data_IF_019034668009
#
_entry.id   IF_019034668009
#
_cell.length_a   1.000
_cell.length_b   1.000
_cell.length_c   1.000
_cell.angle_alpha   90.00
_cell.angle_beta   90.00
_cell.angle_gamma   90.00
#
_symmetry.space_group_name_H-M   'P 1'
#
loop_
_entity.id
_entity.type
_entity.pdbx_description
1 polymer ?
#
# COMPACT_ATOMS: atom_id res chain seq x y z
N UNK A 1 3.85 13.57 -21.57
CA UNK A 1 3.27 15.28 -21.85
C UNK A 1 2.11 15.22 -21.73
N UNK A 2 0.96 15.46 -21.21
CA UNK A 2 0.34 16.27 -20.74
C UNK A 2 0.13 15.76 -19.31
N UNK A 3 0.59 16.74 -17.93
CA UNK A 3 -0.14 17.14 -16.76
C UNK A 3 -1.75 17.17 -16.76
N UNK A 4 -2.16 15.97 -16.40
CA UNK A 4 -3.63 16.24 -15.90
C UNK A 4 -4.14 16.46 -14.60
N UNK A 5 -4.34 17.55 -14.56
CA UNK A 5 -4.73 18.22 -13.44
C UNK A 5 -5.43 17.30 -11.99
N UNK A 6 -4.22 16.78 -10.73
CA UNK A 6 -4.76 16.20 -10.06
C UNK A 6 -5.42 16.35 -8.82
N UNK A 7 -6.38 18.32 -8.90
CA UNK A 7 -6.78 19.39 -8.95
C UNK A 7 -8.19 18.69 -9.26
N UNK A 8 -8.56 18.06 -10.13
CA UNK A 8 -9.47 18.19 -11.06
C UNK A 8 -10.40 16.86 -10.12
N UNK A 9 -10.00 16.76 -9.33
CA UNK A 9 -10.54 15.00 -8.43
C UNK A 9 -11.49 15.15 -7.14
N UNK A 10 -11.85 16.37 -7.05
CA UNK A 10 -12.56 16.86 -5.79
C UNK A 10 -14.35 17.31 -6.23
N UNK A 11 -14.55 17.65 -6.95
CA UNK A 11 -15.79 18.02 -7.35
C UNK A 11 -16.73 17.14 -8.21
N UNK A 12 -16.21 16.04 -9.33
CA UNK A 12 -17.21 14.91 -9.43
C UNK A 12 -17.86 13.78 -9.00
N UNK A 13 -18.69 14.45 -7.68
CA UNK A 13 -19.46 13.91 -6.76
C UNK A 13 -20.76 13.78 -7.57
N UNK A 14 -20.92 12.97 -8.88
CA UNK A 14 -21.97 12.45 -9.83
C UNK A 14 -22.31 11.43 -9.55
N UNK A 15 -23.97 11.69 -8.91
CA UNK A 15 -25.26 10.74 -8.64
C UNK A 15 -25.31 9.35 -9.19
N UNK A 16 -25.86 8.99 -7.85
CA UNK A 16 -26.26 8.00 -7.53
C UNK A 16 -27.63 8.29 -7.75
N UNK A 17 -27.99 7.46 -9.86
CA UNK A 17 -28.96 7.93 -10.31
C UNK A 17 -29.68 6.70 -9.93
N UNK A 18 -30.49 6.69 -8.70
CA UNK A 18 -31.53 6.09 -8.20
C UNK A 18 -32.89 7.06 -9.41
N UNK A 19 -33.29 6.06 -10.75
CA UNK A 19 -33.64 6.30 -11.69
C UNK A 19 -34.08 4.89 -12.42
N UNK A 20 -35.48 4.86 -12.30
CA UNK A 20 -36.39 3.63 -12.74
C UNK A 20 -36.27 2.83 -13.76
N UNK A 21 -36.68 1.83 -12.65
CA UNK A 21 -36.70 0.37 -13.68
C UNK A 21 -37.96 0.80 -14.24
N UNK A 22 -37.59 0.91 -15.62
CA UNK A 22 -39.19 0.71 -16.14
C UNK A 22 -38.50 0.04 -17.83
N UNK A 23 -39.26 -0.81 -18.18
CA UNK A 23 -38.68 -1.97 -19.30
C UNK A 23 -38.95 -0.87 -20.51
N UNK A 24 -38.08 -1.09 -21.74
CA UNK A 24 -38.34 -0.73 -22.67
C UNK A 24 -37.57 -2.32 -23.77
N UNK A 25 -38.63 -2.78 -24.33
CA UNK A 25 -37.84 -4.34 -24.85
C UNK A 25 -37.98 -4.08 -26.62
N UNK A 26 -38.79 -3.27 -26.75
CA UNK A 26 -38.91 -2.61 -28.34
C UNK A 26 -37.69 -1.99 -28.98
N UNK A 27 -36.93 -2.90 -30.17
CA UNK A 27 -35.85 -2.25 -30.51
C UNK A 27 -36.40 -1.47 -31.49
N UNK A 28 -35.68 -0.32 -31.46
CA UNK A 28 -35.91 0.91 -32.53
C UNK A 28 -34.86 0.78 -33.78
N UNK A 29 -35.65 0.54 -34.77
CA UNK A 29 -34.66 0.47 -36.23
C UNK A 29 -34.44 1.84 -36.60
N UNK A 30 -33.14 1.72 -36.49
CA UNK A 30 -32.55 3.02 -37.27
C UNK A 30 -32.61 3.45 -38.71
N UNK A 31 -32.42 5.04 -38.55
CA UNK A 31 -33.07 5.62 -40.62
C UNK A 31 -32.35 4.22 -41.53
N UNK A 32 -31.23 3.30 -41.41
CA UNK A 32 -30.45 2.95 -42.32
C UNK A 32 -31.13 1.31 -42.39
N UNK A 33 -31.81 1.13 -41.23
CA UNK A 33 -32.77 -0.08 -41.38
C UNK A 33 -31.47 -1.17 -40.36
N UNK A 34 -30.37 -0.61 -39.57
CA UNK A 34 -30.24 -1.66 -38.48
C UNK A 34 -30.78 -1.47 -37.57
N UNK A 35 -30.47 -2.37 -36.01
CA UNK A 35 -31.46 -2.10 -35.32
C UNK A 35 -30.82 -1.37 -34.21
N UNK A 36 -31.10 -0.21 -33.54
CA UNK A 36 -30.44 0.64 -32.78
C UNK A 36 -29.96 0.10 -31.80
N UNK A 37 -28.59 -0.35 -31.04
CA UNK A 37 -28.23 -0.85 -29.86
C UNK A 37 -28.95 0.26 -28.61
N UNK A 38 -29.60 -0.30 -27.73
CA UNK A 38 -30.64 0.66 -26.59
C UNK A 38 -29.27 1.14 -25.75
N UNK A 39 -29.43 2.11 -25.23
CA UNK A 39 -28.54 2.60 -24.19
C UNK A 39 -28.46 1.27 -23.50
N UNK A 40 -26.88 1.13 -22.86
CA UNK A 40 -26.44 -0.02 -22.03
C UNK A 40 -26.99 0.36 -20.88
N UNK A 41 -28.02 -0.90 -20.42
CA UNK A 41 -27.95 -1.28 -18.93
C UNK A 41 -27.05 -0.98 -17.83
N UNK A 42 -28.07 -0.94 -16.24
CA UNK A 42 -27.07 -0.60 -15.26
C UNK A 42 -26.27 -2.13 -15.16
N UNK A 43 -26.83 -3.81 -14.89
CA UNK A 43 -26.41 -5.07 -15.15
C UNK A 43 -25.18 -5.06 -16.20
N UNK A 44 -25.52 -4.26 -17.18
CA UNK A 44 -24.14 -4.60 -18.45
C UNK A 44 -22.96 -3.55 -18.57
N UNK A 45 -23.57 -2.68 -17.98
CA UNK A 45 -22.15 -1.71 -17.26
C UNK A 45 -21.10 -2.37 -16.20
N UNK A 46 -21.68 -2.80 -15.27
CA UNK A 46 -21.76 -3.61 -13.92
C UNK A 46 -20.67 -4.91 -14.56
N UNK A 47 -21.45 -5.68 -15.52
CA UNK A 47 -20.59 -6.86 -15.91
C UNK A 47 -19.36 -6.23 -16.96
N UNK A 48 -18.70 -4.96 -17.07
CA UNK A 48 -18.00 -4.95 -18.11
C UNK A 48 -17.19 -4.16 -17.17
N UNK A 49 -17.06 -4.18 -15.54
CA UNK A 49 -15.94 -3.61 -14.60
C UNK A 49 -14.88 -4.91 -14.37
N UNK A 50 -13.83 -4.33 -14.19
CA UNK A 50 -12.69 -5.14 -13.89
C UNK A 50 -12.88 -6.40 -12.72
N UNK A 51 -13.47 -7.80 -12.92
CA UNK A 51 -13.48 -8.77 -11.85
C UNK A 51 -12.57 -9.02 -10.73
N UNK A 52 -13.21 -9.17 -9.29
CA UNK A 52 -12.05 -8.36 -8.13
C UNK A 52 -11.13 -9.15 -7.81
N UNK A 53 -11.22 -10.63 -8.53
CA UNK A 53 -10.60 -11.86 -7.83
C UNK A 53 -8.87 -11.52 -8.58
N UNK A 54 -8.22 -12.03 -7.12
CA UNK A 54 -6.78 -11.28 -7.14
C UNK A 54 -6.10 -10.55 -6.81
N UNK A 55 -7.01 -9.46 -6.82
CA UNK A 55 -6.95 -7.91 -6.60
C UNK A 55 -5.78 -7.69 -5.09
N UNK A 56 -6.83 -8.20 -4.16
CA UNK A 56 -6.40 -7.91 -2.59
C UNK A 56 -4.54 -8.97 -2.72
N UNK A 57 -4.30 -9.37 -3.45
CA UNK A 57 -2.72 -9.56 -3.27
C UNK A 57 -1.57 -8.55 -4.00
N UNK A 58 -2.43 -7.37 -4.88
CA UNK A 58 -1.88 -6.79 -5.63
C UNK A 58 -2.04 -5.49 -4.69
N UNK A 59 -2.83 -5.77 -3.88
CA UNK A 59 -2.88 -4.47 -3.04
C UNK A 59 -2.32 -4.55 -1.57
N UNK A 60 -1.77 -5.70 -0.93
CA UNK A 60 -0.93 -6.44 0.03
C UNK A 60 1.04 -5.96 -0.41
N UNK A 61 0.59 -6.57 -1.79
CA UNK A 61 2.02 -6.66 -2.65
C UNK A 61 2.48 -4.31 -2.66
N UNK A 62 1.74 -4.33 -2.81
CA UNK A 62 2.00 -2.54 -3.01
C UNK A 62 2.14 -1.83 -1.74
N UNK A 63 1.43 -2.15 -0.43
CA UNK A 63 1.78 -1.87 1.10
C UNK A 63 2.78 -2.73 1.19
N UNK A 64 3.17 -3.84 1.25
CA UNK A 64 4.19 -4.59 1.80
C UNK A 64 5.63 -4.00 1.33
N UNK A 65 5.60 -3.61 -0.23
CA UNK A 65 7.10 -2.94 -1.00
C UNK A 65 7.46 -1.59 -0.07
N UNK A 66 6.02 -0.85 0.04
CA UNK A 66 5.73 0.28 0.45
C UNK A 66 6.45 0.82 1.65
N UNK A 67 6.07 -0.39 3.13
CA UNK A 67 6.58 -0.83 4.36
C UNK A 67 7.73 -1.35 4.41
N UNK A 68 8.51 -1.43 3.16
CA UNK A 68 9.73 -2.77 3.34
C UNK A 68 10.51 -1.37 2.95
N UNK A 69 10.83 -0.30 2.11
CA UNK A 69 11.36 1.13 1.79
C UNK A 69 11.82 1.60 3.38
N UNK A 70 10.30 1.79 4.22
CA UNK A 70 10.38 2.54 5.51
C UNK A 70 11.67 1.97 6.59
N UNK A 71 11.39 0.42 6.57
CA UNK A 71 11.30 -0.87 7.78
C UNK A 71 12.85 -0.63 7.36
N UNK A 72 13.62 -0.76 5.75
CA UNK A 72 14.85 -1.08 5.86
C UNK A 72 15.57 0.18 5.90
N UNK A 73 15.26 1.59 5.55
CA UNK A 73 16.56 2.57 5.41
C UNK A 73 15.97 3.63 5.81
N UNK A 74 14.99 3.40 7.43
CA UNK A 74 14.90 4.27 8.11
C UNK A 74 15.88 5.61 8.54
N UNK A 75 17.19 4.92 8.88
CA UNK A 75 18.19 5.52 9.53
C UNK A 75 18.66 6.57 8.31
N UNK A 76 18.85 6.35 6.86
CA UNK A 76 19.30 6.68 5.75
C UNK A 76 18.00 8.08 5.10
N UNK A 77 16.79 8.14 4.91
CA UNK A 77 15.97 9.07 4.88
C UNK A 77 15.11 8.81 5.76
N UNK A 78 14.84 9.24 7.12
CA UNK A 78 13.49 9.57 7.76
C UNK A 78 12.36 10.31 7.06
N UNK A 79 12.53 11.01 6.32
CA UNK A 79 11.11 11.77 6.05
C UNK A 79 10.60 10.85 4.88
N UNK A 80 11.12 9.58 4.13
CA UNK A 80 10.72 8.69 3.21
C UNK A 80 8.86 8.48 4.43
N UNK A 81 9.61 8.15 5.79
CA UNK A 81 8.33 7.74 6.38
C UNK A 81 7.06 8.53 6.33
N UNK A 82 7.28 9.64 6.31
CA UNK A 82 6.73 11.00 6.61
C UNK A 82 5.83 10.70 5.38
N UNK A 83 6.87 11.15 4.28
CA UNK A 83 6.20 11.24 2.88
C UNK A 83 4.52 9.73 2.46
N UNK A 84 5.75 8.96 2.96
CA UNK A 84 4.87 7.44 2.83
C UNK A 84 3.31 7.01 3.56
N UNK A 85 3.66 8.05 4.63
CA UNK A 85 2.19 8.11 5.49
C UNK A 85 1.25 8.65 4.71
N UNK A 86 1.48 10.30 4.46
CA UNK A 86 0.90 10.64 3.59
C UNK A 86 0.05 10.16 2.29
N UNK A 87 0.96 9.33 1.69
CA UNK A 87 0.71 8.72 0.72
C UNK A 87 -0.61 7.36 1.18
N UNK A 88 0.17 6.72 2.09
CA UNK A 88 -1.02 5.85 2.35
C UNK A 88 -2.58 6.61 2.94
N UNK A 89 -2.68 7.76 3.57
CA UNK A 89 -3.81 8.34 3.34
C UNK A 89 -4.68 8.30 2.68
N UNK A 90 -3.96 8.95 1.36
CA UNK A 90 -4.56 8.58 0.32
C UNK A 90 -5.15 7.69 -0.69
N UNK A 91 -3.95 6.33 0.05
CA UNK A 91 -4.55 4.91 -0.80
C UNK A 91 -5.52 4.53 0.17
N UNK A 92 -5.88 4.66 1.07
CA UNK A 92 -7.22 4.29 1.38
C UNK A 92 -8.26 4.58 0.60
N UNK A 93 -8.52 5.97 0.16
CA UNK A 93 -9.60 6.46 -0.26
C UNK A 93 -9.17 5.76 -1.93
N UNK A 94 -8.14 6.20 -2.50
CA UNK A 94 -8.10 5.69 -3.54
C UNK A 94 -8.99 4.03 -3.98
N UNK A 95 -8.30 3.28 -2.98
CA UNK A 95 -8.41 1.81 -3.12
C UNK A 95 -10.23 1.78 -2.35
N UNK A 96 -10.90 2.25 -1.87
CA UNK A 96 -12.89 2.61 -1.64
C UNK A 96 -13.10 2.96 -2.85
N UNK A 97 -12.72 4.13 -3.75
CA UNK A 97 -12.81 4.43 -4.67
C UNK A 97 -13.01 3.48 -5.74
N UNK A 98 -12.07 3.03 -5.82
CA UNK A 98 -11.45 1.74 -7.13
C UNK A 98 -12.47 0.33 -6.15
N UNK A 99 -13.01 0.20 -5.46
CA UNK A 99 -13.80 -0.99 -5.15
C UNK A 99 -15.30 -0.33 -5.58
N UNK A 100 -15.56 0.85 -5.26
CA UNK A 100 -17.46 1.04 -5.91
C UNK A 100 -17.41 1.81 -6.85
N UNK A 101 -16.51 1.85 -8.03
CA UNK A 101 -16.65 2.38 -8.90
C UNK A 101 -15.80 1.19 -10.15
N UNK A 102 -14.64 1.31 -10.06
CA UNK A 102 -13.97 0.23 -11.06
C UNK A 102 -14.06 -1.31 -11.12
N UNK A 103 -14.25 -2.03 -9.76
CA UNK A 103 -14.69 -3.39 -9.58
C UNK A 103 -15.85 -3.48 -9.53
N UNK A 104 -16.27 -5.08 -10.37
CA UNK A 104 -17.32 -5.58 -9.85
C UNK A 104 -17.82 -5.81 -8.39
N UNK A 105 -18.78 -5.74 -7.75
CA UNK A 105 -18.93 -6.00 -6.42
C UNK A 105 -18.03 -7.39 -5.86
N UNK A 106 -17.26 -7.65 -4.91
CA UNK A 106 -16.53 -9.00 -4.63
C UNK A 106 -17.68 -9.56 -3.63
N UNK A 107 -17.50 -11.08 -3.98
CA UNK A 107 -18.33 -12.04 -3.44
C UNK A 107 -17.97 -11.68 -1.82
N UNK A 108 -18.37 -12.30 -0.73
CA UNK A 108 -17.99 -11.85 0.64
C UNK A 108 -17.16 -13.47 0.22
N UNK A 109 -16.18 -12.79 0.58
CA UNK A 109 -15.32 -14.17 1.39
C UNK A 109 -15.15 -14.24 2.80
N UNK A 110 -15.16 -15.34 4.03
CA UNK A 110 -14.40 -15.23 4.84
C UNK A 110 -13.06 -15.30 5.39
N UNK A 111 -12.44 -14.15 6.19
CA UNK A 111 -11.23 -14.33 6.84
C UNK A 111 -10.65 -14.44 7.94
N UNK A 112 -10.32 -15.54 8.50
CA UNK A 112 -9.65 -15.08 9.76
C UNK A 112 -8.38 -14.45 10.27
N UNK A 113 -7.84 -14.67 9.69
CA UNK A 113 -6.69 -13.62 9.33
C UNK A 113 -6.35 -13.07 8.36
N UNK A 114 -4.85 -12.02 8.36
CA UNK A 114 -4.16 -11.95 7.08
C UNK A 114 -3.43 -12.77 5.89
N UNK A 115 -3.34 -14.13 7.08
CA UNK A 115 -2.62 -15.14 5.92
C UNK A 115 -1.00 -14.96 5.96
N UNK A 116 -0.36 -15.22 4.99
CA UNK A 116 0.52 -15.20 4.48
C UNK A 116 1.26 -14.01 4.89
N UNK A 117 0.66 -12.43 4.60
CA UNK A 117 1.22 -11.37 4.96
C UNK A 117 2.22 -11.44 6.27
N UNK A 118 1.36 -11.93 7.90
CA UNK A 118 1.81 -12.07 8.43
C UNK A 118 3.45 -12.69 8.78
N UNK A 119 3.30 -13.59 7.92
CA UNK A 119 4.83 -14.37 7.89
C UNK A 119 5.72 -13.30 7.30
N UNK A 120 5.43 -12.95 6.22
CA UNK A 120 6.01 -11.76 5.69
C UNK A 120 6.56 -10.44 6.22
N UNK A 121 5.45 -9.82 7.23
CA UNK A 121 6.15 -8.77 8.14
C UNK A 121 7.08 -9.45 9.21
N UNK A 122 6.43 -10.30 9.51
CA UNK A 122 7.88 -10.67 10.74
C UNK A 122 9.08 -10.80 9.77
N UNK A 123 9.20 -11.64 8.63
CA UNK A 123 10.59 -11.54 8.04
C UNK A 123 11.11 -10.51 7.47
N UNK A 124 10.55 -9.15 6.65
CA UNK A 124 10.86 -7.83 7.25
C UNK A 124 11.20 -7.36 8.06
N UNK A 125 10.39 -7.34 9.50
CA UNK A 125 11.09 -7.18 10.71
C UNK A 125 12.40 -7.34 10.95
N UNK A 126 12.57 -8.87 10.70
CA UNK A 126 14.14 -9.21 11.38
C UNK A 126 15.36 -8.80 10.25
N UNK A 127 14.67 -8.78 8.72
CA UNK A 127 15.86 -8.23 7.84
C UNK A 127 16.01 -6.46 8.28
N UNK A 128 15.04 -6.15 8.41
CA UNK A 128 14.79 -4.67 9.14
C UNK A 128 16.31 -4.49 10.00
N UNK A 129 15.78 -5.15 11.10
CA UNK A 129 16.80 -4.95 12.28
C UNK A 129 18.36 -5.12 11.36
N UNK A 130 18.76 -6.39 11.03
CA UNK A 130 20.24 -6.28 10.50
C UNK A 130 20.38 -5.44 9.30
N UNK A 131 19.61 -4.55 8.78
CA UNK A 131 19.84 -3.38 7.37
C UNK A 131 20.00 -2.26 8.27
N UNK A 132 19.13 -1.86 9.51
CA UNK A 132 19.46 -0.90 9.85
C UNK A 132 20.42 -0.44 11.19
N UNK A 133 21.16 -1.84 11.36
CA UNK A 133 22.25 -1.89 12.20
C UNK A 133 23.51 -1.90 11.11
N UNK A 134 23.37 -2.81 10.19
CA UNK A 134 24.71 -2.44 9.05
C UNK A 134 24.52 -0.89 8.98
N UNK A 135 23.48 -0.22 8.33
CA UNK A 135 23.65 1.25 7.77
C UNK A 135 24.10 2.07 9.21
N UNK A 136 23.67 2.01 10.22
CA UNK A 136 24.33 2.60 11.20
C UNK A 136 25.82 2.39 11.79
N UNK A 137 26.13 1.00 11.75
CA UNK A 137 27.48 0.49 11.82
C UNK A 137 28.52 0.85 10.84
N UNK A 138 27.91 0.91 9.62
CA UNK A 138 28.98 1.42 8.51
C UNK A 138 28.95 3.05 8.21
N UNK A 139 28.28 3.78 9.00
CA UNK A 139 28.58 5.15 8.78
C UNK A 139 28.56 5.45 10.14
N UNK A 140 29.64 5.83 10.22
CA UNK A 140 31.03 6.58 11.34
C UNK A 140 29.88 7.55 12.23
N UNK A 141 29.45 8.44 11.19
CA UNK A 141 28.58 10.10 12.04
C UNK A 141 27.32 9.15 12.53
N UNK A 142 26.67 8.62 11.72
CA UNK A 142 25.36 7.94 12.43
C UNK A 142 25.38 7.10 13.91
N UNK A 143 26.26 6.39 13.80
CA UNK A 143 26.76 5.75 14.99
C UNK A 143 26.68 7.06 16.15
N UNK A 144 27.21 7.77 15.76
CA UNK A 144 27.67 8.47 17.29
C UNK A 144 26.35 9.57 17.47
N UNK A 145 25.69 9.45 16.61
CA UNK A 145 24.48 10.17 16.70
C UNK A 145 22.99 9.69 16.74
N UNK A 146 23.19 8.75 16.94
CA UNK A 146 22.65 7.38 17.23
C UNK A 146 22.27 7.25 18.51
N UNK A 147 23.56 7.13 19.14
CA UNK A 147 23.47 7.57 20.78
C UNK A 147 24.39 8.17 20.72
N UNK A 148 23.22 9.62 21.38
CA UNK A 148 24.18 10.73 21.79
C UNK A 148 24.00 10.69 23.33
N UNK A 149 23.94 9.61 24.05
CA UNK A 149 24.36 9.75 25.36
C UNK A 149 25.37 8.35 25.73
N UNK A 150 26.34 8.24 25.63
CA UNK A 150 26.74 6.94 26.24
C UNK A 150 26.67 6.44 27.23
N UNK A 151 26.05 5.17 26.19
CA UNK A 151 25.46 3.75 26.95
C UNK A 151 26.54 3.51 28.01
N UNK A 152 26.65 3.43 29.30
CA UNK A 152 27.14 2.90 30.26
C UNK A 152 28.73 2.98 30.27
N UNK A 153 28.87 4.05 29.76
CA UNK A 153 30.86 4.33 30.16
C UNK A 153 31.37 3.34 29.19
N UNK A 154 30.67 2.68 28.08
CA UNK A 154 31.90 1.92 26.98
C UNK A 154 31.80 2.70 25.66
N UNK A 155 33.16 2.92 26.17
CA UNK A 155 34.28 3.24 24.79
C UNK A 155 33.90 1.95 23.69
N UNK A 156 33.50 2.46 22.77
CA UNK A 156 32.90 1.28 21.33
C UNK A 156 33.53 2.06 20.37
N UNK A 157 35.17 1.72 20.49
CA UNK A 157 36.09 1.20 19.53
C UNK A 157 35.80 0.90 17.85
N UNK A 158 36.65 1.02 17.34
CA UNK A 158 36.63 0.98 15.89
C UNK A 158 36.86 -0.75 15.62
N UNK A 159 37.56 -1.19 16.70
CA UNK A 159 37.88 -2.51 16.64
C UNK A 159 36.69 -3.33 17.61
N UNK A 160 35.85 -2.92 18.13
CA UNK A 160 34.80 -3.49 19.13
C UNK A 160 33.46 -3.14 18.55
N UNK A 161 33.55 -2.01 17.79
CA UNK A 161 31.98 -1.65 17.00
C UNK A 161 30.98 -2.94 16.74
N UNK A 162 31.43 -3.81 15.65
CA UNK A 162 30.85 -5.33 15.16
C UNK A 162 30.39 -6.01 16.24
N UNK A 163 31.08 -6.24 17.23
CA UNK A 163 30.74 -6.95 18.43
C UNK A 163 29.35 -6.49 18.93
N UNK A 164 29.60 -5.30 19.36
CA UNK A 164 28.29 -4.09 19.99
C UNK A 164 27.27 -5.28 19.35
N UNK A 165 27.38 -4.52 17.74
CA UNK A 165 26.06 -4.26 16.73
C UNK A 165 25.43 -5.40 16.88
N UNK A 166 26.36 -6.85 17.23
CA UNK A 166 26.05 -7.85 17.32
C UNK A 166 24.82 -8.51 18.50
N UNK A 167 25.61 -7.66 19.42
CA UNK A 167 25.04 -7.80 20.91
C UNK A 167 23.38 -7.08 20.55
N UNK A 168 24.19 -5.95 20.57
CA UNK A 168 22.67 -5.13 19.95
C UNK A 168 21.15 -5.78 19.06
N UNK A 169 21.85 -6.53 18.03
CA UNK A 169 21.23 -7.32 17.13
C UNK A 169 20.64 -8.37 17.79
N UNK A 170 20.92 -8.91 18.69
CA UNK A 170 20.57 -10.17 19.53
C UNK A 170 19.68 -10.09 20.59
N UNK A 171 20.32 -8.77 21.36
CA UNK A 171 19.12 -8.10 21.90
C UNK A 171 17.67 -7.94 21.40
N UNK A 172 17.62 -7.11 20.39
CA UNK A 172 16.81 -6.45 19.42
C UNK A 172 15.78 -7.77 18.91
N UNK A 173 16.33 -8.80 18.10
CA UNK A 173 15.57 -10.46 18.14
C UNK A 173 15.40 -10.82 19.61
N UNK A 174 15.73 -10.81 20.75
CA UNK A 174 15.32 -11.17 21.79
C UNK A 174 14.10 -10.74 22.13
N UNK A 175 14.09 -9.32 21.96
CA UNK A 175 12.83 -8.71 22.64
C UNK A 175 11.33 -8.50 21.55
N UNK A 176 11.51 -9.72 20.26
CA UNK A 176 11.00 -9.58 19.18
C UNK A 176 10.11 -10.53 19.02
N UNK A 177 10.29 -11.92 20.07
CA UNK A 177 10.27 -12.74 20.89
C UNK A 177 9.37 -12.52 22.41
#
# INVERSE_FOLDING_TARGET
LTQGNVWSFMTMGSRISFVTLHASEHGTVDNDGMLAIPPMGFYQEQCKLEPFHGRTFYEYDRLMIQLGYIVLFAPAFPLAAVISFVSFLFEIRTVAYNLLINAQRPRYMGAKDIGPWRQMLWLLSIVGIFTNLGLVGHTSTAFAKALPFSVFSVHVTEANKYFFLIVCEHLLIGAQY
#
